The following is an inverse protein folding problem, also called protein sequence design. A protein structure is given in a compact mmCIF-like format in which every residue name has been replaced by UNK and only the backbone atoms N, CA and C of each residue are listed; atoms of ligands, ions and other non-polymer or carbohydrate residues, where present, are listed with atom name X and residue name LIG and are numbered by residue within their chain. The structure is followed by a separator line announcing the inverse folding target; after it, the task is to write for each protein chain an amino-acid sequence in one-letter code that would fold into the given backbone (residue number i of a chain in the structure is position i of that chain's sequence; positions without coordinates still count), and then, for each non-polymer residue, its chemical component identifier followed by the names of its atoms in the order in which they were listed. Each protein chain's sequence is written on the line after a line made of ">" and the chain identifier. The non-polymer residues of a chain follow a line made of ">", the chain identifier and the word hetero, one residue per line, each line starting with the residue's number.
data_IF_898839941030
#
_entry.id   IF_898839941030
#
_cell.length_a   1.000
_cell.length_b   1.000
_cell.length_c   1.000
_cell.angle_alpha   90.00
_cell.angle_beta   90.00
_cell.angle_gamma   90.00
#
_symmetry.space_group_name_H-M   'P 1'
#
loop_
_entity.id
_entity.type
_entity.pdbx_description
1 polymer ?
#
# COMPACT_ATOMS: atom_id res chain seq x y z
N UNK A 1 51.45 -23.63 -26.15
CA UNK A 1 53.19 -24.24 -27.13
C UNK A 1 54.27 -23.67 -26.82
N UNK A 2 55.16 -24.71 -26.57
CA UNK A 2 56.46 -24.61 -25.89
C UNK A 2 57.52 -23.91 -27.18
N UNK A 3 58.47 -23.28 -27.03
CA UNK A 3 59.31 -23.17 -27.89
C UNK A 3 60.19 -24.46 -27.58
N UNK A 4 61.43 -24.36 -28.68
CA UNK A 4 63.00 -25.42 -28.87
C UNK A 4 63.35 -24.94 -27.63
N UNK A 5 63.55 -23.82 -26.85
CA UNK A 5 63.99 -23.63 -25.50
C UNK A 5 63.37 -24.29 -24.42
N UNK A 6 61.96 -24.93 -24.10
CA UNK A 6 61.55 -25.32 -23.04
C UNK A 6 60.75 -23.83 -22.24
N UNK A 7 60.63 -23.13 -23.09
CA UNK A 7 59.86 -21.53 -22.41
C UNK A 7 58.20 -21.46 -23.00
N UNK A 8 57.61 -21.60 -22.41
CA UNK A 8 56.08 -21.60 -22.64
C UNK A 8 55.80 -19.93 -22.35
N UNK A 9 55.25 -19.83 -23.66
CA UNK A 9 54.36 -18.29 -23.95
C UNK A 9 53.24 -18.67 -22.98
N UNK A 10 53.45 -17.56 -21.95
CA UNK A 10 52.65 -17.79 -21.18
C UNK A 10 51.47 -15.75 -21.38
N UNK A 11 50.14 -16.58 -21.83
CA UNK A 11 49.83 -14.85 -22.12
C UNK A 11 49.00 -14.88 -20.74
N UNK A 12 49.45 -13.73 -19.63
CA UNK A 12 48.77 -13.26 -18.45
C UNK A 12 47.49 -12.74 -19.03
N UNK A 13 46.69 -12.56 -18.38
CA UNK A 13 45.04 -12.27 -18.35
C UNK A 13 44.62 -12.79 -19.75
N UNK A 14 44.79 -13.31 -20.70
CA UNK A 14 43.69 -14.80 -21.72
C UNK A 14 42.07 -14.12 -21.35
N UNK A 15 41.82 -13.46 -20.13
CA UNK A 15 40.31 -13.20 -19.96
C UNK A 15 41.03 -11.95 -19.91
N UNK A 16 40.08 -10.92 -20.91
CA UNK A 16 39.78 -10.17 -20.12
C UNK A 16 38.05 -9.15 -20.66
N UNK A 17 37.28 -9.62 -18.93
CA UNK A 17 35.90 -9.22 -18.81
C UNK A 17 35.57 -8.79 -17.66
N UNK A 18 34.65 -8.88 -16.63
CA UNK A 18 33.93 -9.16 -15.62
C UNK A 18 33.36 -10.67 -15.33
N UNK A 19 33.64 -11.71 -14.13
CA UNK A 19 33.35 -12.92 -14.00
C UNK A 19 32.13 -12.27 -13.34
N UNK A 20 30.79 -12.75 -13.66
CA UNK A 20 30.02 -12.96 -13.55
C UNK A 20 29.50 -14.25 -13.26
N UNK A 21 29.07 -14.61 -12.19
CA UNK A 21 28.15 -16.46 -12.01
C UNK A 21 27.24 -15.93 -11.54
N UNK A 22 26.77 -14.85 -10.82
CA UNK A 22 25.37 -14.76 -9.95
C UNK A 22 24.14 -14.81 -10.65
N UNK A 23 22.88 -15.33 -10.43
CA UNK A 23 22.07 -14.17 -11.06
C UNK A 23 21.75 -12.74 -10.32
N UNK A 24 20.85 -12.12 -10.43
CA UNK A 24 20.71 -10.89 -10.44
C UNK A 24 19.31 -11.25 -8.60
N UNK A 25 19.87 -10.34 -8.07
CA UNK A 25 19.04 -10.08 -7.05
C UNK A 25 17.20 -9.60 -7.01
N UNK A 26 16.26 -10.21 -7.02
CA UNK A 26 14.97 -9.75 -7.10
C UNK A 26 15.15 -9.48 -5.76
N UNK A 27 14.09 -8.51 -5.85
CA UNK A 27 12.92 -8.26 -4.68
C UNK A 27 11.63 -7.73 -4.87
N UNK A 28 10.66 -7.91 -4.38
CA UNK A 28 9.34 -7.37 -4.52
C UNK A 28 8.78 -6.90 -3.28
N UNK A 29 8.72 -6.14 -2.81
CA UNK A 29 7.64 -5.47 -1.51
C UNK A 29 6.27 -5.37 -1.88
N UNK A 30 4.93 -5.23 -0.97
CA UNK A 30 3.53 -5.18 -1.21
C UNK A 30 3.26 -4.35 0.25
N UNK A 31 2.64 -3.02 -0.48
CA UNK A 31 2.38 -2.18 0.41
C UNK A 31 0.82 -2.19 0.53
N UNK A 32 -0.01 -2.45 1.65
CA UNK A 32 -1.26 -2.41 1.78
C UNK A 32 -2.11 -1.06 1.53
N UNK A 33 -2.17 -0.40 0.61
CA UNK A 33 -2.52 1.28 1.23
C UNK A 33 -4.50 1.47 0.70
N UNK A 34 -5.28 0.79 1.04
CA UNK A 34 -6.32 0.72 0.90
C UNK A 34 -7.25 -0.19 0.37
N UNK A 35 -8.65 -0.03 0.82
CA UNK A 35 -10.21 -0.72 0.75
C UNK A 35 -10.98 -0.48 0.29
N UNK A 36 -11.52 -0.82 -0.62
CA UNK A 36 -12.83 -0.17 -1.76
C UNK A 36 -13.56 -1.93 -2.28
N UNK A 37 -14.84 -1.23 -2.81
CA UNK A 37 -16.26 -3.09 -2.92
C UNK A 37 -15.80 -2.59 -4.46
N UNK A 38 -16.35 -3.49 -5.19
CA UNK A 38 -16.81 -3.16 -6.61
C UNK A 38 -18.36 -3.44 -6.92
N UNK A 39 -19.31 -3.34 -7.49
CA UNK A 39 -20.01 -3.70 -7.85
C UNK A 39 -21.44 -4.58 -7.09
N UNK A 40 -20.81 -6.24 -6.99
CA UNK A 40 -20.95 -6.91 -6.26
C UNK A 40 -20.82 -7.09 -5.01
N UNK A 41 -20.13 -6.21 -4.20
CA UNK A 41 -19.73 -5.70 -2.67
C UNK A 41 -18.74 -6.38 -2.54
N UNK A 42 -18.06 -7.08 -3.76
CA UNK A 42 -16.52 -8.11 -3.45
C UNK A 42 -15.53 -7.34 -2.53
N UNK A 43 -14.79 -7.08 -1.65
CA UNK A 43 -13.56 -6.26 -1.24
C UNK A 43 -12.55 -6.23 -2.10
N UNK A 44 -12.14 -5.64 -2.99
CA UNK A 44 -10.59 -5.13 -3.33
C UNK A 44 -9.48 -4.21 -2.65
N UNK A 45 -8.78 -4.88 -2.92
CA UNK A 45 -7.25 -4.52 -2.09
C UNK A 45 -6.46 -3.40 -2.75
N UNK A 46 -6.16 -2.00 -2.55
CA UNK A 46 -4.80 -1.22 -3.37
C UNK A 46 -3.66 -1.82 -2.78
N UNK A 47 -2.91 -2.51 -3.58
CA UNK A 47 -1.73 -2.82 -3.11
C UNK A 47 -0.28 -2.21 -3.99
N UNK A 48 0.66 -1.04 -3.61
CA UNK A 48 1.48 -0.66 -3.84
C UNK A 48 2.75 -1.86 -4.05
N UNK A 49 2.94 -2.14 -5.07
CA UNK A 49 3.87 -2.93 -5.61
C UNK A 49 5.32 -2.32 -5.70
N UNK A 50 6.42 -2.73 -5.39
CA UNK A 50 7.69 -1.95 -5.56
C UNK A 50 8.49 -3.34 -6.13
N UNK A 51 9.10 -3.51 -7.18
CA UNK A 51 10.05 -4.45 -8.13
C UNK A 51 10.93 -4.04 -8.29
N UNK A 52 12.14 -4.86 -8.00
CA UNK A 52 13.80 -4.15 -7.62
C UNK A 52 14.49 -5.35 -8.21
N UNK A 53 15.29 -5.43 -9.10
CA UNK A 53 16.10 -6.14 -9.48
C UNK A 53 17.83 -5.45 -9.57
N UNK A 54 18.97 -6.24 -8.94
CA UNK A 54 19.97 -5.63 -8.84
C UNK A 54 21.37 -6.98 -9.67
N UNK A 55 21.47 -6.33 -10.36
CA UNK A 55 23.06 -7.12 -10.61
C UNK A 55 24.36 -6.53 -11.64
N UNK A 56 25.34 -7.10 -11.58
CA UNK A 56 26.30 -6.16 -12.84
C UNK A 56 26.09 -6.60 -14.02
N UNK A 57 25.34 -7.34 -14.26
CA UNK A 57 25.10 -7.37 -16.01
C UNK A 57 23.23 -7.80 -16.24
N UNK A 58 22.68 -6.68 -15.43
CA UNK A 58 21.36 -6.87 -15.78
C UNK A 58 20.87 -6.91 -16.96
N UNK A 59 19.77 -7.56 -17.72
CA UNK A 59 19.20 -7.55 -18.92
C UNK A 59 17.72 -7.52 -18.41
N UNK A 60 16.92 -5.85 -19.60
CA UNK A 60 15.88 -5.76 -19.66
C UNK A 60 14.31 -6.59 -20.21
N UNK A 61 15.11 -7.54 -20.81
CA UNK A 61 14.09 -8.66 -21.73
C UNK A 61 13.80 -9.56 -20.55
N UNK A 62 14.39 -9.86 -19.37
CA UNK A 62 14.33 -11.09 -18.49
C UNK A 62 13.34 -10.24 -17.43
N UNK A 63 13.13 -8.52 -16.90
CA UNK A 63 12.83 -8.30 -15.93
C UNK A 63 11.16 -8.54 -16.50
N UNK A 64 10.53 -9.13 -15.42
CA UNK A 64 8.85 -9.33 -15.10
C UNK A 64 8.52 -9.08 -13.77
N UNK A 65 7.39 -8.22 -13.70
CA UNK A 65 6.71 -7.35 -12.58
C UNK A 65 5.52 -7.01 -12.99
N UNK A 66 4.53 -7.41 -11.84
CA UNK A 66 3.65 -7.06 -11.96
C UNK A 66 2.60 -5.79 -12.10
N UNK A 67 3.33 -4.86 -11.98
CA UNK A 67 3.79 -3.41 -12.78
C UNK A 67 3.76 -3.33 -14.56
N UNK A 68 2.76 -2.81 -14.87
CA UNK A 68 2.71 -2.68 -16.66
C UNK A 68 3.22 -1.56 -16.77
N UNK A 69 4.18 -0.53 -16.15
CA UNK A 69 5.19 0.46 -16.44
C UNK A 69 6.43 0.10 -16.64
N UNK A 70 7.28 0.66 -17.50
CA UNK A 70 8.35 0.42 -17.87
C UNK A 70 9.04 0.80 -16.55
N UNK A 71 10.59 -0.34 -16.57
CA UNK A 71 11.28 0.40 -15.29
C UNK A 71 11.98 0.89 -15.16
N UNK A 72 12.39 2.23 -14.37
CA UNK A 72 13.31 3.09 -14.16
C UNK A 72 14.87 1.93 -14.30
N UNK A 73 15.75 2.94 -14.92
CA UNK A 73 16.61 1.71 -15.56
C UNK A 73 17.80 2.62 -14.96
N UNK A 74 18.92 2.21 -14.04
CA UNK A 74 20.18 2.85 -13.34
C UNK A 74 21.35 2.14 -13.96
N UNK A 75 22.57 2.68 -14.24
CA UNK A 75 23.58 2.31 -15.12
C UNK A 75 24.62 2.25 -13.80
N UNK A 76 25.69 1.64 -14.37
CA UNK A 76 26.73 1.99 -13.57
C UNK A 76 27.49 3.25 -14.15
N UNK A 77 28.21 3.81 -12.79
CA UNK A 77 28.56 5.27 -13.01
C UNK A 77 30.38 5.07 -12.30
N UNK A 78 31.21 4.22 -12.87
CA UNK A 78 32.46 3.63 -12.73
C UNK A 78 33.04 4.11 -14.10
N UNK A 79 34.10 5.53 -13.70
CA UNK A 79 35.07 5.78 -14.57
C UNK A 79 36.26 5.29 -14.90
N UNK A 80 36.19 4.22 -13.95
CA UNK A 80 37.64 2.93 -13.75
C UNK A 80 37.55 2.08 -14.74
N UNK A 81 36.05 1.70 -14.73
CA UNK A 81 35.57 0.41 -15.38
C UNK A 81 35.31 0.47 -17.15
N UNK A 82 34.91 2.16 -16.88
CA UNK A 82 34.70 2.77 -19.03
C UNK A 82 35.88 2.88 -19.34
N UNK A 83 37.04 2.91 -18.43
CA UNK A 83 38.70 2.93 -19.00
C UNK A 83 38.85 1.76 -19.50
N UNK A 84 38.34 0.78 -18.89
CA UNK A 84 38.43 -0.59 -19.19
C UNK A 84 37.79 -1.63 -20.17
N UNK A 85 36.47 -0.69 -20.39
CA UNK A 85 35.45 -1.26 -21.25
C UNK A 85 34.92 0.00 -21.98
N UNK A 86 35.50 0.65 -22.78
CA UNK A 86 35.12 1.73 -23.42
C UNK A 86 34.01 2.44 -24.29
N UNK A 87 32.82 0.99 -23.85
CA UNK A 87 31.98 1.78 -25.03
C UNK A 87 30.49 0.38 -24.35
N UNK A 88 30.25 0.32 -22.86
CA UNK A 88 28.93 -0.54 -22.40
C UNK A 88 28.89 0.44 -21.10
N UNK A 89 27.30 1.12 -21.57
CA UNK A 89 26.62 1.63 -20.09
C UNK A 89 26.33 0.50 -19.77
N UNK A 90 26.51 -0.22 -18.32
CA UNK A 90 26.26 -1.08 -17.79
C UNK A 90 24.78 -1.54 -17.07
N UNK A 91 23.78 -1.68 -17.24
CA UNK A 91 22.36 -1.80 -16.81
C UNK A 91 23.01 -2.22 -15.17
N UNK A 92 22.49 -1.81 -14.41
CA UNK A 92 22.70 -2.46 -12.90
C UNK A 92 21.77 -2.78 -11.72
N UNK A 93 20.69 -1.64 -12.21
CA UNK A 93 19.54 -1.89 -11.51
C UNK A 93 18.01 -1.63 -12.67
N UNK A 94 17.25 -2.39 -12.56
CA UNK A 94 15.94 -1.85 -12.92
C UNK A 94 14.73 -1.85 -11.24
N UNK A 95 14.04 -0.70 -11.60
CA UNK A 95 12.87 -0.45 -10.79
C UNK A 95 11.68 -0.19 -11.33
N UNK A 96 10.79 -0.89 -10.98
CA UNK A 96 9.03 -0.55 -10.69
C UNK A 96 8.07 -0.36 -9.94
N UNK A 97 7.59 0.86 -9.75
CA UNK A 97 6.20 1.14 -8.71
C UNK A 97 5.07 1.29 -9.43
N UNK A 98 3.80 0.34 -8.73
CA UNK A 98 2.98 0.51 -9.29
C UNK A 98 1.77 0.35 -8.26
N UNK A 99 0.27 0.63 -7.85
CA UNK A 99 -0.78 0.90 -7.50
C UNK A 99 -1.66 -0.20 -8.63
N UNK A 100 -1.89 -1.70 -7.80
CA UNK A 100 -2.59 -2.41 -8.54
C UNK A 100 -4.05 -3.16 -7.28
N UNK A 101 -4.53 -3.15 -7.59
CA UNK A 101 -6.03 -3.36 -7.45
C UNK A 101 -5.78 -4.78 -7.02
N UNK A 102 -6.27 -5.93 -5.82
CA UNK A 102 -5.76 -6.76 -5.54
C UNK A 102 -7.37 -7.75 -5.14
N UNK A 103 -7.48 -9.13 -5.21
CA UNK A 103 -8.62 -9.45 -4.32
C UNK A 103 -8.26 -10.36 -3.00
N UNK A 104 -6.99 -10.33 -2.74
CA UNK A 104 -6.50 -10.50 -1.35
C UNK A 104 -5.73 -9.17 -1.01
N UNK A 105 -5.98 -9.45 0.33
CA UNK A 105 -4.93 -8.09 1.09
C UNK A 105 -3.43 -9.14 1.28
N UNK A 106 -3.15 -10.22 0.91
CA UNK A 106 -1.88 -10.84 0.81
C UNK A 106 -1.94 -12.07 -0.85
N UNK A 107 -1.45 -10.88 -2.33
CA UNK A 107 -1.53 -11.41 -2.79
C UNK A 107 -0.24 -12.58 -3.40
N UNK A 108 -0.69 -13.72 -4.10
CA UNK A 108 0.69 -14.47 -4.60
C UNK A 108 0.89 -14.10 -5.80
N UNK A 109 2.00 -12.81 -5.49
CA UNK A 109 2.41 -12.34 -6.40
C UNK A 109 4.05 -12.50 -6.70
N UNK A 110 4.64 -12.91 -7.94
CA UNK A 110 6.23 -13.22 -8.06
C UNK A 110 6.59 -12.05 -9.17
N UNK A 111 8.33 -11.68 -8.69
CA UNK A 111 9.32 -10.83 -9.38
C UNK A 111 10.29 -12.12 -10.17
N UNK A 112 10.45 -11.97 -11.79
CA UNK A 112 11.44 -12.57 -12.12
C UNK A 112 12.45 -11.57 -13.23
N UNK A 113 13.71 -11.52 -13.02
CA UNK A 113 14.61 -11.15 -13.35
C UNK A 113 16.19 -11.73 -14.13
N UNK A 114 15.96 -11.38 -14.88
CA UNK A 114 17.72 -12.23 -15.89
C UNK A 114 18.91 -11.20 -16.06
N UNK A 115 19.72 -11.95 -16.04
CA UNK A 115 21.36 -11.20 -16.67
C UNK A 115 21.40 -11.44 -18.02
N UNK A 116 22.01 -10.67 -18.94
CA UNK A 116 22.23 -11.24 -20.08
C UNK A 116 23.06 -12.31 -20.46
N UNK A 117 23.21 -12.83 -19.27
CA UNK A 117 23.83 -14.22 -19.79
C UNK A 117 22.79 -14.98 -19.06
N UNK A 118 21.85 -15.14 -19.66
CA UNK A 118 20.50 -15.71 -18.60
C UNK A 118 20.40 -16.54 -17.94
N UNK A 119 20.53 -16.14 -16.83
CA UNK A 119 20.99 -16.37 -15.25
C UNK A 119 19.69 -15.33 -14.49
N UNK A 120 18.71 -16.31 -14.39
CA UNK A 120 17.36 -15.63 -14.03
C UNK A 120 16.98 -16.07 -12.37
N UNK A 121 16.76 -14.94 -11.47
CA UNK A 121 16.44 -15.16 -10.17
C UNK A 121 14.43 -15.07 -10.01
N UNK A 122 13.99 -15.84 -9.59
CA UNK A 122 12.41 -15.30 -8.58
C UNK A 122 12.23 -15.62 -7.39
N UNK A 123 11.47 -14.04 -7.16
CA UNK A 123 11.42 -14.27 -5.75
C UNK A 123 9.64 -13.88 -5.60
N UNK A 124 9.48 -14.10 -4.55
CA UNK A 124 7.88 -13.76 -4.08
C UNK A 124 7.51 -12.76 -3.10
N UNK A 125 6.99 -12.24 -2.31
CA UNK A 125 6.43 -11.24 -1.83
C UNK A 125 7.32 -11.41 -0.74
N UNK A 126 8.44 -10.50 -0.74
CA UNK A 126 8.87 -10.84 0.88
C UNK A 126 8.31 -10.04 2.20
N UNK A 127 7.42 -9.01 2.17
CA UNK A 127 6.76 -8.54 2.75
C UNK A 127 5.67 -7.40 2.71
N UNK A 128 4.25 -7.72 3.22
CA UNK A 128 3.19 -7.46 3.43
C UNK A 128 3.41 -6.31 4.48
N UNK A 129 3.76 -4.88 3.73
CA UNK A 129 3.84 -3.83 4.64
C UNK A 129 3.06 -3.32 4.87
N UNK A 130 1.87 -3.40 5.91
CA UNK A 130 0.51 -2.96 6.18
C UNK A 130 0.78 -1.28 6.53
N UNK A 131 0.36 -0.58 5.54
CA UNK A 131 0.98 0.90 5.02
C UNK A 131 -0.07 1.79 6.53
N UNK A 132 0.62 3.15 6.49
CA UNK A 132 0.09 3.96 8.13
C UNK A 132 -1.44 3.70 7.89
N UNK A 133 -1.57 2.77 9.23
CA UNK A 133 -2.85 2.75 9.84
C UNK A 133 -3.86 3.87 8.88
N UNK A 134 -4.96 3.48 8.33
CA UNK A 134 -6.02 4.19 7.15
C UNK A 134 -6.71 5.30 8.58
N UNK A 135 -6.03 6.09 8.17
CA UNK A 135 -7.06 7.44 8.95
C UNK A 135 -8.32 6.62 10.08
N UNK A 136 -8.37 6.38 10.92
CA UNK A 136 -9.06 5.96 11.79
C UNK A 136 -9.69 6.62 11.48
N UNK A 137 -11.61 6.25 11.23
CA UNK A 137 -12.72 7.25 10.94
C UNK A 137 -12.91 8.13 12.16
N UNK A 138 -13.02 9.46 11.99
CA UNK A 138 -13.25 10.59 12.78
C UNK A 138 -15.15 10.78 12.57
N UNK A 139 -15.49 10.67 14.17
CA UNK A 139 -17.13 10.50 13.86
C UNK A 139 -16.63 12.55 15.12
N UNK A 140 -18.22 12.76 15.06
CA UNK A 140 -18.65 14.29 15.96
C UNK A 140 -19.85 14.04 16.07
N UNK A 141 -20.29 14.97 17.15
CA UNK A 141 -21.23 15.50 17.50
C UNK A 141 -21.12 17.60 17.36
N UNK A 142 -21.62 17.73 16.77
CA UNK A 142 -21.81 18.79 15.94
C UNK A 142 -22.51 19.78 16.95
N UNK A 143 -23.78 19.09 17.56
CA UNK A 143 -24.48 19.70 18.35
C UNK A 143 -25.61 18.57 18.76
N UNK A 144 -26.11 18.94 19.98
CA UNK A 144 -25.31 19.98 21.28
C UNK A 144 -23.99 19.79 21.33
N UNK A 145 -23.54 20.80 21.90
CA UNK A 145 -22.30 21.14 22.01
C UNK A 145 -21.93 20.22 23.67
N UNK A 146 -20.58 19.88 23.97
CA UNK A 146 -20.62 19.68 25.67
C UNK A 146 -20.80 20.63 26.86
N UNK A 147 -21.35 20.47 28.13
CA UNK A 147 -21.89 21.19 28.93
C UNK A 147 -23.08 21.96 28.31
N UNK A 148 -23.66 21.94 27.25
CA UNK A 148 -24.90 22.02 26.49
C UNK A 148 -26.47 22.51 27.72
N UNK A 149 -27.49 23.09 27.83
CA UNK A 149 -28.23 23.23 28.37
C UNK A 149 -29.05 22.95 27.28
N UNK A 150 -30.06 22.25 26.85
CA UNK A 150 -30.35 22.29 25.54
C UNK A 150 -32.30 22.54 26.27
N UNK A 151 -32.49 23.36 26.23
CA UNK A 151 -34.68 23.33 26.71
C UNK A 151 -35.49 22.97 25.57
N UNK A 152 -35.71 21.64 25.69
CA UNK A 152 -37.24 21.31 24.91
C UNK A 152 -38.55 21.13 25.51
N UNK A 153 -39.23 21.83 24.77
CA UNK A 153 -40.72 21.82 25.03
C UNK A 153 -41.51 20.54 24.88
N UNK A 154 -41.30 19.89 23.47
CA UNK A 154 -41.71 18.42 23.22
C UNK A 154 -40.79 17.35 23.72
N UNK A 155 -39.93 17.43 24.54
CA UNK A 155 -39.10 16.67 25.34
C UNK A 155 -38.43 15.90 23.96
N UNK A 156 -38.64 16.34 22.65
CA UNK A 156 -37.38 15.75 21.51
C UNK A 156 -36.44 17.34 21.59
N UNK A 157 -35.31 16.48 21.28
CA UNK A 157 -33.67 17.07 21.09
C UNK A 157 -33.09 16.87 19.74
N UNK A 158 -32.63 17.58 18.98
CA UNK A 158 -31.87 17.18 17.39
C UNK A 158 -30.65 17.38 17.79
N UNK A 159 -29.96 16.59 17.39
CA UNK A 159 -28.55 15.89 17.78
C UNK A 159 -27.96 15.56 16.29
N UNK A 160 -27.13 16.96 15.94
CA UNK A 160 -26.31 17.02 14.71
C UNK A 160 -25.07 15.99 14.88
N UNK A 161 -24.92 15.17 14.07
CA UNK A 161 -23.78 13.98 13.73
C UNK A 161 -23.12 14.63 12.33
N UNK A 162 -21.78 14.51 12.47
CA UNK A 162 -21.20 14.24 11.43
C UNK A 162 -19.87 13.05 11.58
N UNK A 163 -19.54 12.64 10.58
CA UNK A 163 -18.08 11.68 10.32
C UNK A 163 -17.99 11.89 8.97
N UNK A 164 -16.40 11.23 9.05
CA UNK A 164 -15.50 11.02 7.79
C UNK A 164 -14.50 10.40 7.96
N UNK A 165 -14.39 9.40 7.20
CA UNK A 165 -13.36 8.56 6.80
C UNK A 165 -12.75 8.23 5.72
N UNK A 166 -11.22 8.12 5.32
CA UNK A 166 -10.34 7.89 4.35
C UNK A 166 -11.17 7.10 3.70
N UNK A 167 -11.51 5.81 4.17
CA UNK A 167 -12.10 4.81 3.28
C UNK A 167 -13.70 4.57 3.65
N UNK A 168 -14.73 4.00 2.97
CA UNK A 168 -16.33 4.08 2.64
C UNK A 168 -16.24 3.76 4.41
N UNK A 169 -17.35 4.68 4.97
CA UNK A 169 -18.04 4.54 5.95
C UNK A 169 -18.75 3.66 6.03
N UNK A 170 -19.11 2.27 7.15
CA UNK A 170 -19.69 0.93 7.09
C UNK A 170 -20.73 1.26 7.88
N UNK A 171 -20.58 2.40 9.10
CA UNK A 171 -21.89 2.28 10.14
C UNK A 171 -21.21 3.53 11.09
N UNK A 172 -22.08 4.18 11.58
CA UNK A 172 -22.52 5.21 12.63
C UNK A 172 -23.25 5.35 13.71
N UNK A 173 -22.96 5.62 14.23
CA UNK A 173 -23.53 5.31 15.84
C UNK A 173 -23.97 6.18 16.61
N UNK A 174 -25.04 6.58 16.97
CA UNK A 174 -24.80 7.79 18.47
C UNK A 174 -25.40 6.65 19.54
N UNK A 175 -24.70 6.84 20.20
CA UNK A 175 -25.20 6.17 21.68
C UNK A 175 -25.77 7.68 22.49
N UNK A 176 -26.83 6.92 23.71
CA UNK A 176 -27.54 7.76 25.17
C UNK A 176 -27.07 6.94 25.98
N UNK A 177 -26.13 7.86 26.99
CA UNK A 177 -26.21 7.13 28.31
C UNK A 177 -25.41 5.64 27.81
N UNK A 178 -24.38 5.39 26.58
CA UNK A 178 -23.98 4.10 26.65
C UNK A 178 -24.99 3.20 25.76
N UNK A 179 -26.29 3.39 25.42
CA UNK A 179 -27.30 2.70 24.93
C UNK A 179 -27.17 3.39 23.47
N UNK A 180 -27.19 2.34 22.28
CA UNK A 180 -27.39 3.08 20.80
C UNK A 180 -28.78 3.27 20.65
N UNK A 181 -28.88 4.73 20.12
CA UNK A 181 -30.03 5.30 20.13
C UNK A 181 -30.08 5.43 18.26
N UNK A 182 -29.49 5.89 17.47
CA UNK A 182 -29.30 6.09 15.96
C UNK A 182 -28.26 4.42 15.81
N UNK A 183 -28.68 4.04 14.88
CA UNK A 183 -27.39 3.49 13.85
C UNK A 183 -27.50 3.85 12.37
N UNK A 184 -26.73 4.41 11.65
CA UNK A 184 -26.71 4.63 9.84
C UNK A 184 -25.88 3.84 9.43
N UNK A 185 -26.45 2.98 8.68
CA UNK A 185 -25.59 1.80 7.77
C UNK A 185 -25.64 2.30 6.28
N UNK A 186 -24.42 2.49 6.06
CA UNK A 186 -23.42 2.88 4.33
C UNK A 186 -23.45 1.72 3.48
N UNK A 187 -24.26 1.91 2.55
CA UNK A 187 -23.75 0.43 1.61
C UNK A 187 -22.32 0.98 1.03
N UNK A 188 -21.51 -0.49 0.63
CA UNK A 188 -20.17 -0.33 0.68
C UNK A 188 -19.82 0.16 -1.01
N UNK A 189 -20.90 -0.14 -1.88
CA UNK A 189 -20.87 0.28 -3.12
C UNK A 189 -21.23 1.59 -3.44
N UNK A 190 -21.93 2.97 -2.80
CA UNK A 190 -22.04 3.88 -2.55
C UNK A 190 -20.71 4.71 -2.12
N UNK A 191 -19.51 4.41 -1.99
CA UNK A 191 -18.44 4.75 -1.13
C UNK A 191 -18.62 5.88 -0.36
N UNK A 192 -19.26 5.68 0.54
CA UNK A 192 -19.77 6.79 1.19
C UNK A 192 -18.50 7.60 2.18
N UNK A 193 -17.76 8.20 1.90
CA UNK A 193 -16.06 8.72 2.77
C UNK A 193 -16.62 9.99 3.72
N UNK A 194 -18.10 10.81 3.99
CA UNK A 194 -18.48 11.76 4.70
C UNK A 194 -20.13 11.42 4.51
N UNK A 195 -20.27 11.87 5.87
CA UNK A 195 -21.66 11.79 6.17
C UNK A 195 -21.77 12.76 7.13
N UNK A 196 -23.26 13.99 7.00
CA UNK A 196 -23.85 14.37 7.96
C UNK A 196 -25.40 14.38 7.99
N UNK A 197 -25.99 14.55 9.35
CA UNK A 197 -26.99 14.09 9.47
C UNK A 197 -27.64 14.65 10.66
N UNK A 198 -29.10 15.02 10.85
CA UNK A 198 -29.59 15.03 12.49
C UNK A 198 -30.27 13.81 12.97
N UNK A 199 -30.59 13.54 14.20
CA UNK A 199 -31.05 12.63 14.74
C UNK A 199 -32.47 12.72 16.04
N UNK A 200 -33.57 12.66 15.32
CA UNK A 200 -34.06 13.66 16.51
C UNK A 200 -34.09 12.11 17.88
N UNK A 201 -33.88 12.92 18.91
CA UNK A 201 -34.10 11.80 20.68
C UNK A 201 -35.13 12.66 21.21
N UNK A 202 -35.94 11.22 21.66
CA UNK A 202 -36.81 11.94 22.52
C UNK A 202 -36.56 11.26 24.11
N UNK A 203 -36.58 12.74 25.07
CA UNK A 203 -36.22 12.37 26.35
C UNK A 203 -37.45 12.17 26.95
N UNK A 204 -37.38 11.70 28.12
CA UNK A 204 -37.99 11.46 29.00
C UNK A 204 -38.29 12.64 30.11
N UNK A 205 -37.03 13.05 30.81
CA UNK A 205 -37.08 13.17 32.09
C UNK A 205 -35.83 14.55 31.81
N UNK A 206 -35.83 15.47 32.79
CA UNK A 206 -35.29 16.30 33.08
C UNK A 206 -33.86 16.15 34.09
N UNK A 207 -32.59 15.66 32.91
CA UNK A 207 -31.87 15.40 33.61
C UNK A 207 -30.34 15.54 32.77
N UNK A 208 -29.14 14.97 32.91
CA UNK A 208 -27.67 15.32 32.33
C UNK A 208 -28.04 13.71 31.53
N UNK A 209 -27.38 14.18 30.55
CA UNK A 209 -27.21 12.78 29.75
C UNK A 209 -25.95 12.76 28.64
N UNK A 210 -25.46 11.82 28.33
CA UNK A 210 -24.05 11.48 28.08
C UNK A 210 -24.57 11.31 26.73
N UNK A 211 -23.60 11.87 25.44
CA UNK A 211 -24.13 11.12 23.89
C UNK A 211 -22.54 11.25 24.22
N UNK A 212 -22.32 9.73 22.58
CA UNK A 212 -21.26 9.69 22.31
C UNK A 212 -21.32 9.27 21.46
N UNK A 213 -20.51 8.98 20.08
CA UNK A 213 -20.50 8.69 18.48
C UNK A 213 -19.40 7.75 18.33
N UNK A 214 -19.69 6.59 17.36
CA UNK A 214 -18.91 5.90 17.20
C UNK A 214 -19.07 5.70 15.50
N UNK A 215 -17.81 5.96 14.57
CA UNK A 215 -18.02 5.14 13.21
C UNK A 215 -16.72 4.52 12.79
N UNK A 216 -17.57 3.18 12.30
CA UNK A 216 -16.89 1.80 11.40
C UNK A 216 -16.30 2.34 9.94
N UNK A 217 -15.10 2.22 9.92
CA UNK A 217 -15.21 1.86 7.83
C UNK A 217 -15.22 0.76 7.53
N UNK A 218 -15.61 0.97 6.25
CA UNK A 218 -15.50 -0.67 5.41
C UNK A 218 -13.67 -1.12 5.11
N UNK A 219 -12.80 -0.48 5.77
CA UNK A 219 -11.62 -1.37 6.08
C UNK A 219 -11.59 -1.60 7.04
N UNK A 220 -12.46 -1.81 8.75
CA UNK A 220 -12.10 -2.25 9.71
C UNK A 220 -11.32 -1.26 10.79
N UNK A 221 -11.16 0.09 10.02
CA UNK A 221 -10.88 1.08 11.34
C UNK A 221 -12.37 1.47 11.95
N UNK A 222 -11.94 1.86 13.61
CA UNK A 222 -12.91 2.64 14.29
C UNK A 222 -12.75 3.75 14.82
N UNK A 223 -13.30 4.80 14.71
CA UNK A 223 -13.12 6.06 15.77
C UNK A 223 -13.21 5.36 17.73
N UNK A 224 -12.03 5.46 17.57
CA UNK A 224 -11.68 5.06 19.33
C UNK A 224 -12.51 5.93 20.29
N UNK A 225 -13.52 5.78 21.12
CA UNK A 225 -14.43 5.92 21.82
C UNK A 225 -13.47 7.25 22.58
N UNK A 226 -13.62 8.18 23.15
CA UNK A 226 -13.48 9.59 23.23
C UNK A 226 -13.06 9.86 24.49
#
# INVERSE_FOLDING_TARGET
>A
RHDALGNQTVTPYVWRGVIDTRAPVATLTALFTGRTYNTSGTPRYEIIYTCRAEDQHLGDAGFDCPCSNPPTRTYEDAPWLEALFFDTAQLVQLESTCAVWEDAVQPATTISACDIFDRCTTADVQHLLTGPVLPTPLAVIVSPTRDSVVASTSGVVNVEVGATSGPPLQDVTLLLDGLPVDTRTFDPVANVTEASYTVPLTLTDERTYTLQITARDWAGGCSDEP
#
